data_IF_321843845600
#
_entry.id   IF_321843845600
#
_cell.length_a   1.000
_cell.length_b   1.000
_cell.length_c   1.000
_cell.angle_alpha   90.00
_cell.angle_beta   90.00
_cell.angle_gamma   90.00
#
_symmetry.space_group_name_H-M   'P 1'
#
loop_
_entity.id
_entity.type
_entity.pdbx_description
1 polymer ?
#
# COMPACT_ATOMS: atom_id res chain seq x y z
N UNK A 1 -20.69 -25.62 15.40
CA UNK A 1 -19.33 -24.79 14.24
C UNK A 1 -18.19 -24.97 15.20
N UNK A 2 -17.01 -25.90 15.58
CA UNK A 2 -16.19 -25.48 16.76
C UNK A 2 -15.65 -24.33 16.18
N UNK A 3 -15.19 -23.48 17.79
CA UNK A 3 -14.43 -22.44 17.70
C UNK A 3 -13.15 -23.14 17.05
N UNK A 4 -12.10 -22.25 15.80
CA UNK A 4 -10.72 -22.49 15.53
C UNK A 4 -10.01 -21.53 15.76
N UNK A 5 -8.73 -21.81 16.42
CA UNK A 5 -8.01 -20.90 17.13
C UNK A 5 -6.43 -20.84 16.45
N UNK A 6 -5.69 -19.87 16.19
CA UNK A 6 -4.54 -20.03 15.83
C UNK A 6 -3.51 -19.12 16.77
N UNK A 7 -2.22 -19.68 16.76
CA UNK A 7 -0.79 -19.66 17.49
C UNK A 7 -0.10 -18.41 17.47
N UNK A 8 0.21 -17.60 17.44
CA UNK A 8 0.92 -16.31 17.31
C UNK A 8 2.18 -16.71 18.53
N UNK A 9 3.82 -16.29 17.58
CA UNK A 9 4.56 -16.14 18.37
C UNK A 9 4.24 -14.60 18.60
N UNK A 10 4.93 -13.93 19.65
CA UNK A 10 4.73 -12.80 20.26
C UNK A 10 6.30 -11.95 19.84
N UNK A 11 7.01 -12.84 19.52
CA UNK A 11 8.25 -12.17 19.22
C UNK A 11 9.11 -12.03 20.90
N UNK A 12 8.40 -12.34 21.66
CA UNK A 12 9.25 -11.94 22.68
C UNK A 12 9.74 -13.33 23.91
N UNK A 13 10.90 -13.27 24.71
CA UNK A 13 10.62 -14.01 25.63
C UNK A 13 10.01 -13.74 27.32
N UNK A 14 9.88 -14.81 27.68
CA UNK A 14 9.79 -14.82 29.24
C UNK A 14 10.44 -14.19 29.75
N UNK A 15 9.91 -12.80 30.41
CA UNK A 15 10.87 -11.99 31.61
C UNK A 15 12.00 -12.57 32.26
N UNK A 16 13.39 -12.45 32.64
CA UNK A 16 14.73 -13.46 32.94
C UNK A 16 14.79 -14.13 32.52
N UNK A 17 14.43 -14.91 30.99
CA UNK A 17 14.87 -15.80 29.74
C UNK A 17 15.87 -15.40 29.17
N UNK A 18 17.38 -15.69 28.48
CA UNK A 18 18.06 -15.55 27.65
C UNK A 18 18.11 -16.15 26.58
N UNK A 19 18.54 -15.71 25.61
CA UNK A 19 18.38 -16.57 23.91
C UNK A 19 19.38 -17.64 23.83
N UNK A 20 19.96 -17.68 24.99
CA UNK A 20 21.23 -18.84 25.01
C UNK A 20 20.82 -20.10 26.01
N UNK A 21 19.91 -19.68 26.38
CA UNK A 21 18.70 -20.99 27.58
C UNK A 21 18.16 -21.36 26.45
N UNK A 22 16.92 -20.69 25.87
CA UNK A 22 16.14 -20.85 24.64
C UNK A 22 16.44 -22.04 24.03
N UNK A 23 16.87 -21.08 23.38
CA UNK A 23 17.21 -21.85 21.89
C UNK A 23 17.57 -23.63 21.72
N UNK A 24 18.61 -24.04 22.65
CA UNK A 24 18.32 -25.49 22.99
C UNK A 24 17.21 -26.42 23.61
N UNK A 25 16.44 -25.60 24.12
CA UNK A 25 15.34 -26.07 25.18
C UNK A 25 14.51 -26.13 23.87
N UNK A 26 14.01 -25.46 22.82
CA UNK A 26 13.28 -25.22 21.77
C UNK A 26 13.65 -26.22 20.78
N UNK A 27 15.24 -26.17 20.56
CA UNK A 27 15.35 -27.07 19.37
C UNK A 27 15.42 -28.78 19.73
N UNK A 28 15.61 -29.12 21.49
CA UNK A 28 15.03 -30.22 21.65
C UNK A 28 14.13 -30.62 21.71
N UNK A 29 12.66 -30.04 22.20
CA UNK A 29 10.98 -30.17 22.38
C UNK A 29 10.80 -30.40 20.92
N UNK A 30 10.66 -29.36 20.13
CA UNK A 30 11.19 -29.79 18.39
C UNK A 30 11.07 -30.36 17.60
N UNK A 31 12.47 -31.13 18.09
CA UNK A 31 13.73 -31.86 17.16
C UNK A 31 13.81 -30.65 15.84
N UNK A 32 14.13 -29.71 16.55
CA UNK A 32 14.50 -28.93 15.03
C UNK A 32 15.90 -28.05 14.89
N UNK A 33 16.80 -28.20 13.93
CA UNK A 33 18.04 -27.17 14.30
C UNK A 33 18.38 -26.22 15.14
N UNK A 34 19.71 -26.00 15.92
CA UNK A 34 19.28 -24.83 16.64
C UNK A 34 19.54 -23.56 15.99
N UNK A 35 19.91 -23.33 14.34
CA UNK A 35 19.99 -22.26 14.02
C UNK A 35 18.72 -22.03 13.17
N UNK A 36 17.45 -22.88 12.88
CA UNK A 36 16.01 -22.77 13.17
C UNK A 36 15.60 -22.05 13.79
N UNK A 37 15.45 -22.60 15.18
CA UNK A 37 14.89 -21.89 15.97
C UNK A 37 15.47 -20.75 16.76
N UNK A 38 16.98 -20.26 16.81
CA UNK A 38 17.08 -19.04 16.89
C UNK A 38 16.78 -18.42 15.85
N UNK A 39 16.23 -18.56 14.35
CA UNK A 39 15.67 -17.63 13.04
C UNK A 39 14.41 -17.46 13.59
N UNK A 40 13.68 -18.28 13.89
CA UNK A 40 12.26 -18.30 14.62
C UNK A 40 12.12 -17.09 15.84
N UNK A 41 13.07 -17.19 16.44
CA UNK A 41 12.99 -16.39 18.15
C UNK A 41 13.46 -14.64 17.76
N UNK A 42 14.70 -14.76 16.77
CA UNK A 42 14.77 -13.63 16.19
C UNK A 42 14.21 -12.59 15.00
N UNK A 43 13.72 -13.56 14.03
CA UNK A 43 12.38 -12.92 12.68
C UNK A 43 11.38 -13.20 13.15
N UNK A 44 11.02 -14.05 14.30
CA UNK A 44 9.36 -14.75 14.05
C UNK A 44 8.73 -14.10 14.64
N UNK A 45 8.86 -12.64 15.58
CA UNK A 45 7.68 -12.62 16.37
C UNK A 45 6.34 -11.63 15.23
N UNK A 46 5.29 -12.51 15.38
CA UNK A 46 4.17 -12.13 14.51
C UNK A 46 3.85 -13.50 13.91
N UNK A 47 5.14 -14.44 13.68
CA UNK A 47 4.13 -15.60 12.44
C UNK A 47 3.82 -16.25 13.59
N UNK A 48 2.61 -16.73 12.51
CA UNK A 48 1.92 -17.73 12.74
C UNK A 48 1.89 -19.30 12.76
N UNK A 49 2.49 -19.92 13.93
CA UNK A 49 2.93 -20.92 14.06
C UNK A 49 2.34 -22.21 13.77
N UNK A 50 0.49 -22.32 14.03
CA UNK A 50 -0.09 -23.25 13.36
C UNK A 50 -1.88 -22.80 13.60
N UNK A 51 -2.32 -23.11 12.38
CA UNK A 51 -3.88 -22.78 12.45
C UNK A 51 -5.24 -23.21 12.46
N UNK A 52 -6.15 -23.59 12.37
CA UNK A 52 -6.73 -24.62 12.36
C UNK A 52 -7.27 -25.22 13.66
N UNK A 53 -6.69 -24.62 15.19
CA UNK A 53 -6.71 -25.85 16.37
C UNK A 53 -7.97 -25.75 16.84
N UNK A 54 -8.41 -26.50 17.39
CA UNK A 54 -9.41 -26.81 18.83
C UNK A 54 -9.23 -26.23 20.00
N UNK A 55 -9.69 -25.80 20.72
CA UNK A 55 -9.78 -25.06 22.06
C UNK A 55 -8.47 -25.76 22.64
N UNK A 56 -9.18 -26.99 23.41
CA UNK A 56 -8.01 -27.98 24.04
C UNK A 56 -6.37 -27.96 23.48
N UNK A 57 -6.39 -27.88 21.85
CA UNK A 57 -4.95 -28.13 21.27
C UNK A 57 -4.39 -27.19 21.83
N UNK A 58 -5.35 -25.59 21.66
CA UNK A 58 -4.82 -24.27 21.72
C UNK A 58 -3.77 -24.24 23.04
N UNK A 59 -4.84 -24.38 24.09
CA UNK A 59 -4.14 -24.25 25.15
C UNK A 59 -3.16 -25.13 25.52
N UNK A 60 -2.85 -26.41 25.22
CA UNK A 60 -2.08 -27.62 25.01
C UNK A 60 -0.61 -26.94 24.55
N UNK A 61 -0.64 -26.47 23.00
CA UNK A 61 0.22 -25.55 22.61
C UNK A 61 0.79 -24.33 23.10
N UNK A 62 0.07 -23.73 24.10
CA UNK A 62 0.39 -23.07 24.37
C UNK A 62 0.85 -23.48 25.65
N UNK A 63 1.06 -24.47 26.52
CA UNK A 63 1.38 -24.63 28.14
C UNK A 63 2.52 -25.31 26.97
N UNK A 64 2.94 -25.97 26.12
CA UNK A 64 4.09 -26.55 26.03
C UNK A 64 5.00 -25.29 25.37
N UNK A 65 5.04 -24.37 24.91
CA UNK A 65 5.52 -23.25 24.19
C UNK A 65 6.13 -22.07 25.72
N UNK A 66 4.99 -21.95 26.13
CA UNK A 66 5.62 -20.95 27.75
C UNK A 66 6.63 -21.94 28.26
N UNK A 67 6.27 -23.17 28.69
CA UNK A 67 6.88 -24.22 29.08
C UNK A 67 8.73 -23.57 28.70
N UNK A 68 8.48 -23.79 27.24
CA UNK A 68 10.33 -23.16 26.77
C UNK A 68 10.75 -21.56 26.74
N UNK A 69 9.88 -20.98 27.41
CA UNK A 69 10.32 -19.67 27.24
C UNK A 69 9.45 -18.53 26.27
N UNK A 70 8.35 -18.94 25.46
CA UNK A 70 7.87 -18.15 24.78
C UNK A 70 6.72 -18.00 25.07
N UNK A 71 6.69 -16.20 24.85
CA UNK A 71 5.32 -15.89 24.71
C UNK A 71 4.87 -16.00 23.72
N UNK A 72 3.07 -16.67 23.69
CA UNK A 72 2.21 -17.10 22.60
C UNK A 72 1.24 -16.21 22.88
N UNK A 73 0.52 -15.62 21.93
CA UNK A 73 -0.76 -15.50 21.93
C UNK A 73 -1.63 -15.98 20.83
N UNK A 74 -2.91 -16.39 21.56
CA UNK A 74 -4.15 -17.33 20.91
C UNK A 74 -5.34 -16.65 20.21
N UNK A 75 -5.44 -16.62 19.26
CA UNK A 75 -6.43 -15.86 17.94
C UNK A 75 -7.77 -16.31 17.87
N UNK A 76 -8.80 -15.98 17.97
CA UNK A 76 -9.91 -16.94 17.53
C UNK A 76 -10.08 -16.51 15.50
N UNK A 77 -10.00 -18.06 15.30
CA UNK A 77 -10.29 -17.44 13.47
C UNK A 77 -11.46 -17.32 12.85
N UNK A 78 -12.39 -16.41 12.82
CA UNK A 78 -13.28 -16.10 12.25
C UNK A 78 -13.24 -16.32 10.74
N UNK A 79 -13.93 -17.34 9.87
CA UNK A 79 -14.46 -17.88 8.80
C UNK A 79 -15.75 -17.24 8.56
N UNK A 80 -15.42 -15.47 8.31
CA UNK A 80 -17.04 -15.07 7.60
C UNK A 80 -16.05 -13.93 6.68
N UNK A 81 -16.70 -13.85 5.09
CA UNK A 81 -16.48 -13.45 4.49
C UNK A 81 -16.75 -12.07 4.34
N UNK A 82 -16.38 -10.77 4.13
CA UNK A 82 -17.47 -9.43 4.13
C UNK A 82 -18.59 -9.38 3.21
N UNK A 83 -19.52 -9.38 3.15
CA UNK A 83 -20.54 -8.91 2.32
C UNK A 83 -20.56 -7.63 2.40
N UNK A 84 -20.47 -6.92 1.83
CA UNK A 84 -20.60 -5.75 1.26
C UNK A 84 -22.40 -5.36 1.62
N UNK A 85 -22.78 -4.21 2.65
CA UNK A 85 -24.08 -3.91 2.65
C UNK A 85 -24.10 -2.09 2.14
N UNK A 86 -24.34 -1.30 1.42
CA UNK A 86 -24.23 -0.48 0.62
C UNK A 86 -25.39 0.06 1.52
N UNK A 87 -25.49 1.06 2.43
CA UNK A 87 -26.86 2.17 3.21
C UNK A 87 -25.47 3.30 2.79
N UNK A 88 -25.99 4.11 1.95
CA UNK A 88 -26.10 5.40 1.72
C UNK A 88 -27.53 5.94 1.85
N UNK A 89 -27.64 6.90 2.56
CA UNK A 89 -29.03 7.82 2.92
C UNK A 89 -28.42 9.40 2.97
N UNK A 90 -29.12 10.40 2.40
CA UNK A 90 -28.15 11.65 2.61
C UNK A 90 -28.56 12.46 3.62
N UNK A 91 -27.03 13.16 4.30
CA UNK A 91 -27.20 13.66 5.18
C UNK A 91 -27.89 15.69 4.70
N UNK A 92 -28.53 16.15 5.26
CA UNK A 92 -29.30 17.34 4.97
C UNK A 92 -28.36 18.27 5.93
N UNK A 93 -27.80 19.16 5.47
CA UNK A 93 -26.67 20.04 6.24
C UNK A 93 -27.99 21.38 6.53
N UNK A 94 -27.64 21.49 8.10
CA UNK A 94 -27.62 23.31 8.67
C UNK A 94 -26.76 24.21 8.66
N UNK A 95 -26.70 24.98 7.63
CA UNK A 95 -25.87 26.78 8.24
C UNK A 95 -26.23 26.98 9.43
N UNK A 96 -24.98 27.35 10.34
CA UNK A 96 -24.73 28.75 10.52
C UNK A 96 -23.70 28.89 11.85
N UNK A 97 -23.08 30.30 11.71
CA UNK A 97 -22.32 30.16 12.69
C UNK A 97 -22.68 31.70 13.77
N UNK A 98 -23.00 31.61 14.66
CA UNK A 98 -22.09 32.99 15.04
C UNK A 98 -21.21 32.96 15.85
N UNK A 99 -20.04 34.31 16.04
CA UNK A 99 -18.70 34.54 16.76
C UNK A 99 -19.05 34.80 18.31
N UNK A 100 -17.62 35.40 19.04
CA UNK A 100 -17.85 35.20 20.40
C UNK A 100 -17.95 36.28 20.75
N UNK A 101 -17.95 36.39 22.39
CA UNK A 101 -18.14 37.01 23.94
C UNK A 101 -17.56 36.04 24.97
N UNK A 102 -16.92 36.28 26.08
CA UNK A 102 -16.13 37.66 26.04
C UNK A 102 -16.06 37.36 27.78
N UNK A 103 -14.33 37.43 28.00
CA UNK A 103 -14.24 37.21 29.89
C UNK A 103 -15.15 37.99 31.00
N UNK A 104 -15.30 37.48 32.44
CA UNK A 104 -15.25 38.10 33.46
C UNK A 104 -14.81 37.14 34.00
N UNK A 105 -13.30 37.20 35.06
CA UNK A 105 -13.07 36.85 36.13
C UNK A 105 -13.76 37.15 37.67
N UNK A 106 -13.74 36.82 38.34
CA UNK A 106 -13.97 36.86 39.73
C UNK A 106 -13.04 35.51 40.78
N UNK A 107 -12.17 35.60 41.24
CA UNK A 107 -11.19 34.88 42.10
C UNK A 107 -12.20 35.07 43.68
N UNK A 108 -12.41 34.05 43.93
CA UNK A 108 -12.04 33.73 45.80
C UNK A 108 -11.79 32.27 45.89
N UNK A 109 -11.04 32.27 46.99
CA UNK A 109 -10.15 30.77 47.69
C UNK A 109 -11.44 30.16 48.38
N UNK A 110 -11.49 28.94 48.45
CA UNK A 110 -11.20 28.14 49.95
C UNK A 110 -12.55 27.18 49.82
N UNK A 111 -13.06 25.85 48.76
CA UNK A 111 -13.06 24.76 49.96
C UNK A 111 -13.14 23.47 48.76
N UNK A 112 -12.60 22.53 48.80
CA UNK A 112 -12.66 21.62 48.33
C UNK A 112 -13.55 20.53 47.97
N UNK A 113 -14.54 20.30 46.64
CA UNK A 113 -15.61 19.60 46.91
C UNK A 113 -15.44 18.40 47.25
N UNK A 114 -16.24 18.03 48.75
CA UNK A 114 -16.27 17.20 49.42
C UNK A 114 -17.86 16.98 49.65
N UNK A 115 -18.21 15.29 49.06
CA UNK A 115 -19.94 15.07 48.78
C UNK A 115 -20.35 15.36 50.61
N UNK A 116 -21.39 15.42 50.87
CA UNK A 116 -21.74 15.34 52.63
C UNK A 116 -22.11 13.53 52.15
N UNK A 117 -22.74 13.48 53.58
CA UNK A 117 -22.83 11.86 53.82
C UNK A 117 -23.98 11.43 53.46
N UNK A 118 -24.88 12.43 52.60
CA UNK A 118 -26.36 12.05 52.15
C UNK A 118 -26.27 11.93 51.01
N UNK A 119 -25.02 11.87 50.06
CA UNK A 119 -24.90 12.23 48.88
C UNK A 119 -25.37 13.32 48.03
N UNK A 120 -25.54 14.87 48.91
CA UNK A 120 -25.73 15.75 48.25
C UNK A 120 -24.48 16.66 48.01
N UNK A 121 -24.78 17.62 46.97
CA UNK A 121 -23.75 17.79 46.48
C UNK A 121 -23.70 19.85 46.79
N UNK A 122 -22.91 20.40 47.43
CA UNK A 122 -22.92 21.78 48.12
C UNK A 122 -22.71 22.54 47.31
N UNK A 123 -21.61 22.61 46.17
CA UNK A 123 -21.29 23.03 44.88
C UNK A 123 -20.81 22.85 43.51
N UNK A 124 -21.52 23.18 42.50
CA UNK A 124 -20.88 23.03 41.08
C UNK A 124 -19.14 22.88 41.06
N UNK A 125 -18.95 21.46 40.57
CA UNK A 125 -17.27 21.74 40.36
C UNK A 125 -17.25 22.54 39.18
N UNK A 126 -18.19 22.35 38.10
CA UNK A 126 -17.74 23.45 36.74
C UNK A 126 -17.81 24.62 37.22
N UNK A 127 -18.93 25.28 37.55
CA UNK A 127 -19.23 26.89 37.68
C UNK A 127 -19.34 27.36 38.91
N UNK A 128 -18.68 26.16 40.29
CA UNK A 128 -19.02 27.11 41.62
C UNK A 128 -19.87 27.58 42.28
N UNK A 129 -21.02 27.03 41.31
CA UNK A 129 -22.69 27.95 42.03
C UNK A 129 -23.21 26.93 43.29
N UNK A 130 -23.73 27.21 44.04
CA UNK A 130 -24.08 26.60 45.48
C UNK A 130 -25.62 25.52 45.33
N UNK A 131 -26.31 25.85 44.14
CA UNK A 131 -27.30 25.64 43.57
C UNK A 131 -27.22 24.41 42.71
N UNK A 132 -26.97 23.27 43.61
CA UNK A 132 -27.42 21.92 42.68
C UNK A 132 -28.60 21.08 43.29
N UNK A 133 -29.40 20.69 42.71
CA UNK A 133 -30.70 20.17 43.42
C UNK A 133 -30.16 18.41 43.70
N UNK A 134 -30.28 18.62 44.82
CA UNK A 134 -30.81 17.12 45.86
C UNK A 134 -31.30 16.12 45.21
N UNK A 135 -32.42 16.43 44.41
CA UNK A 135 -33.24 15.21 43.91
C UNK A 135 -32.49 14.54 42.57
N UNK A 136 -31.99 15.22 41.78
CA UNK A 136 -31.45 15.18 40.32
C UNK A 136 -29.68 15.41 39.93
N UNK A 137 -29.50 15.96 41.08
CA UNK A 137 -28.06 16.13 40.98
C UNK A 137 -27.83 17.09 39.33
N UNK A 138 -28.24 17.74 39.42
CA UNK A 138 -28.38 18.85 37.99
C UNK A 138 -27.82 19.89 38.97
N UNK A 139 -27.27 21.02 38.61
CA UNK A 139 -26.66 22.37 39.06
C UNK A 139 -27.61 23.04 37.91
N UNK A 140 -28.47 24.18 38.74
CA UNK A 140 -29.49 24.95 38.42
C UNK A 140 -29.43 25.91 37.87
N UNK A 141 -27.71 26.98 37.50
CA UNK A 141 -26.76 27.68 37.21
C UNK A 141 -26.06 27.17 35.67
N UNK A 142 -25.83 26.30 35.72
CA UNK A 142 -24.57 25.74 34.61
C UNK A 142 -25.44 24.59 33.42
N UNK A 143 -26.21 23.52 34.15
CA UNK A 143 -27.62 22.44 33.59
C UNK A 143 -26.13 21.49 33.93
N UNK A 144 -25.15 21.50 34.40
CA UNK A 144 -24.09 19.81 34.50
C UNK A 144 -25.09 19.01 35.44
N UNK A 145 -25.10 18.05 35.16
CA UNK A 145 -24.98 16.83 35.95
C UNK A 145 -23.68 16.42 36.51
N UNK A 146 -23.46 16.95 38.02
CA UNK A 146 -22.27 16.77 38.87
C UNK A 146 -21.86 15.62 38.96
N UNK A 147 -22.42 14.56 39.09
CA UNK A 147 -21.64 13.33 38.97
C UNK A 147 -21.03 12.84 37.99
N UNK A 148 -21.60 13.33 36.37
CA UNK A 148 -21.16 12.64 35.19
C UNK A 148 -20.09 13.48 35.05
N UNK A 149 -20.28 15.11 35.43
CA UNK A 149 -19.10 15.65 35.62
C UNK A 149 -17.57 15.27 35.77
N UNK A 150 -17.89 14.81 37.28
CA UNK A 150 -16.59 14.45 37.53
C UNK A 150 -16.10 12.86 37.17
N UNK A 151 -17.22 12.12 37.05
CA UNK A 151 -16.35 11.01 36.22
C UNK A 151 -15.67 11.04 34.45
N UNK A 152 -16.14 12.04 33.86
CA UNK A 152 -15.66 12.40 32.40
C UNK A 152 -14.18 13.44 33.28
N UNK A 153 -13.93 14.04 34.08
CA UNK A 153 -12.54 15.05 34.54
C UNK A 153 -11.85 13.59 35.16
N UNK A 154 -12.21 12.37 35.99
CA UNK A 154 -11.12 11.46 36.49
C UNK A 154 -11.30 12.38 37.85
N UNK A 155 -12.32 13.33 38.47
CA UNK A 155 -12.17 13.91 39.82
C UNK A 155 -12.68 12.28 41.12
N UNK A 156 -13.92 11.64 40.56
CA UNK A 156 -14.45 10.74 41.60
C UNK A 156 -13.37 10.17 42.47
N UNK A 157 -13.44 11.01 43.74
CA UNK A 157 -12.47 10.15 45.03
C UNK A 157 -12.87 8.80 45.10
N UNK A 158 -12.79 7.31 45.45
CA UNK A 158 -13.01 6.74 46.08
C UNK A 158 -14.61 5.96 45.68
N UNK A 159 -15.38 4.96 45.06
CA UNK A 159 -16.09 3.81 46.07
C UNK A 159 -15.46 2.89 44.82
N UNK A 160 -13.96 2.11 45.50
CA UNK A 160 -13.54 0.58 45.05
C UNK A 160 -14.74 -0.35 46.19
N UNK A 161 -15.39 -0.43 45.01
CA UNK A 161 -16.56 -1.62 45.69
C UNK A 161 -16.51 -2.24 44.27
N UNK A 162 -16.21 -3.40 43.98
CA UNK A 162 -16.50 -4.39 43.29
C UNK A 162 -18.16 -5.04 43.51
N UNK A 163 -18.95 -4.41 42.90
CA UNK A 163 -20.18 -4.99 42.31
C UNK A 163 -20.08 -5.57 41.20
N UNK A 164 -19.50 -6.16 40.30
CA UNK A 164 -20.11 -6.80 38.69
C UNK A 164 -21.49 -6.72 38.77
N UNK A 165 -22.29 -5.71 38.30
CA UNK A 165 -23.51 -5.68 38.11
C UNK A 165 -23.58 -6.58 36.96
N UNK A 166 -24.39 -7.94 36.81
CA UNK A 166 -24.86 -8.68 36.23
C UNK A 166 -25.46 -8.15 34.65
N UNK A 167 -25.90 -7.31 34.99
CA UNK A 167 -26.79 -6.83 34.16
C UNK A 167 -26.54 -5.31 33.53
N UNK A 168 -25.05 -5.11 33.94
CA UNK A 168 -24.18 -4.11 32.96
C UNK A 168 -24.12 -4.29 31.35
N UNK A 169 -25.03 -3.91 30.25
CA UNK A 169 -24.20 -3.94 29.30
C UNK A 169 -22.42 -3.65 28.81
N UNK A 170 -21.95 -4.17 28.25
CA UNK A 170 -20.97 -4.45 27.99
C UNK A 170 -20.55 -2.85 27.09
N UNK A 171 -19.45 -2.28 27.86
CA UNK A 171 -18.89 -0.87 27.24
C UNK A 171 -18.51 -1.33 26.50
N UNK A 172 -18.91 -0.28 25.27
CA UNK A 172 -18.16 -0.97 23.70
C UNK A 172 -16.67 0.13 24.34
N UNK A 173 -15.41 -0.67 23.77
CA UNK A 173 -14.14 -0.08 24.00
C UNK A 173 -14.17 1.09 22.54
N UNK A 174 -14.52 2.43 23.14
CA UNK A 174 -14.36 3.25 21.90
C UNK A 174 -13.11 4.14 21.79
N UNK A 175 -11.84 3.80 22.42
CA UNK A 175 -10.54 3.60 21.88
C UNK A 175 -10.33 3.20 21.07
N UNK A 176 -10.14 4.24 19.81
CA UNK A 176 -9.69 3.72 18.34
C UNK A 176 -8.38 2.84 18.56
N UNK A 177 -8.65 1.53 17.61
CA UNK A 177 -7.59 0.46 18.21
C UNK A 177 -6.08 1.25 17.52
N UNK A 178 -5.11 1.60 18.54
CA UNK A 178 -3.87 2.08 18.54
C UNK A 178 -3.72 2.04 16.54
N UNK A 179 -3.57 2.55 16.18
CA UNK A 179 -3.14 2.50 14.90
C UNK A 179 -1.36 2.17 14.99
N UNK A 180 -1.32 1.09 14.85
CA UNK A 180 0.24 0.29 14.72
C UNK A 180 0.82 1.63 13.71
N UNK A 181 1.98 2.20 14.45
CA UNK A 181 2.22 3.22 13.44
C UNK A 181 3.58 2.34 12.85
N UNK A 182 2.62 1.61 11.46
CA UNK A 182 3.02 1.11 10.49
C UNK A 182 3.89 2.20 9.91
N UNK A 183 5.63 2.19 9.92
CA UNK A 183 6.15 3.05 9.10
C UNK A 183 5.67 3.61 8.07
N UNK A 184 6.20 4.39 7.32
CA UNK A 184 6.00 4.92 6.23
C UNK A 184 5.89 3.88 4.54
N UNK A 185 6.47 3.07 5.08
CA UNK A 185 6.73 1.80 3.76
C UNK A 185 6.02 0.99 4.25
N UNK A 186 4.92 0.64 4.59
CA UNK A 186 4.05 -0.50 4.62
C UNK A 186 3.23 -0.31 3.30
N UNK A 187 2.94 -1.36 2.17
CA UNK A 187 2.03 -0.89 1.24
C UNK A 187 1.07 -1.36 1.91
N UNK A 188 -0.10 -0.40 0.95
CA UNK A 188 -1.48 -0.07 1.00
C UNK A 188 -2.24 -1.13 0.07
N UNK A 189 -3.72 -1.89 -0.47
CA UNK A 189 -4.21 -1.58 -1.48
C UNK A 189 -4.13 -0.22 -2.40
N UNK A 190 -4.63 -0.35 -3.84
CA UNK A 190 -3.66 0.94 -4.05
C UNK A 190 -5.26 2.06 -4.17
N UNK A 191 -4.86 2.71 -3.75
CA UNK A 191 -5.92 4.07 -3.57
C UNK A 191 -6.35 4.93 -4.66
N UNK A 192 -7.73 5.25 -5.10
CA UNK A 192 -7.95 6.19 -5.82
C UNK A 192 -7.65 7.88 -5.50
N UNK A 193 -6.77 8.67 -6.68
CA UNK A 193 -6.53 9.71 -6.23
C UNK A 193 -7.35 11.05 -7.29
N UNK A 194 -6.95 12.39 -7.10
CA UNK A 194 -7.56 13.65 -7.42
C UNK A 194 -7.18 13.47 -9.09
N UNK A 195 -8.08 13.87 -10.14
CA UNK A 195 -7.39 13.60 -11.35
C UNK A 195 -5.74 14.82 -11.48
N UNK A 196 -5.75 15.71 -10.69
CA UNK A 196 -5.04 16.95 -10.56
C UNK A 196 -3.17 16.19 -10.45
N UNK A 197 -3.36 15.20 -9.57
CA UNK A 197 -2.24 14.23 -8.99
C UNK A 197 -1.78 14.16 -10.42
N UNK A 198 -1.90 13.52 -11.47
CA UNK A 198 -1.17 13.48 -12.92
C UNK A 198 -0.59 14.85 -12.95
N UNK A 199 -0.38 15.80 -12.92
CA UNK A 199 0.73 16.59 -13.13
C UNK A 199 1.61 16.68 -11.33
N UNK A 200 0.91 16.95 -10.52
CA UNK A 200 1.65 16.78 -9.59
C UNK A 200 2.54 15.34 -9.38
N UNK A 201 2.97 14.53 -9.94
CA UNK A 201 3.40 13.06 -9.95
C UNK A 201 4.79 14.29 -10.51
N UNK A 202 4.25 14.96 -11.95
CA UNK A 202 5.69 15.24 -12.63
C UNK A 202 6.68 16.46 -12.33
N UNK A 203 5.63 17.25 -11.32
CA UNK A 203 6.25 18.49 -10.41
C UNK A 203 6.89 17.62 -9.46
N UNK A 204 6.18 16.91 -8.98
CA UNK A 204 7.63 16.05 -7.60
C UNK A 204 8.62 15.84 -8.29
N UNK A 205 8.68 14.92 -9.42
CA UNK A 205 9.61 14.39 -10.06
C UNK A 205 10.83 15.25 -9.95
N UNK A 206 10.39 16.64 -10.78
CA UNK A 206 11.24 17.84 -11.22
C UNK A 206 12.16 17.79 -9.59
N UNK A 207 11.34 18.50 -8.92
CA UNK A 207 12.45 18.07 -7.33
C UNK A 207 13.25 17.15 -6.93
N UNK A 208 13.02 16.02 -7.50
CA UNK A 208 13.89 15.22 -6.95
C UNK A 208 15.27 14.88 -8.55
N UNK A 209 14.77 14.90 -9.58
CA UNK A 209 15.53 15.36 -10.60
C UNK A 209 16.82 16.54 -10.35
N UNK A 210 16.20 17.78 -9.85
CA UNK A 210 17.30 18.58 -10.09
C UNK A 210 18.14 18.56 -9.10
N UNK A 211 17.85 17.76 -7.91
CA UNK A 211 19.19 16.97 -6.60
C UNK A 211 20.38 16.19 -7.42
N UNK A 212 19.64 15.55 -8.20
CA UNK A 212 21.14 14.83 -8.70
C UNK A 212 20.94 14.74 -10.42
N UNK A 213 21.05 15.64 -11.26
CA UNK A 213 20.59 15.67 -12.49
C UNK A 213 21.71 15.38 -13.82
N UNK A 214 23.20 14.79 -13.11
CA UNK A 214 24.05 14.30 -13.98
C UNK A 214 23.91 12.99 -13.48
N UNK A 215 23.41 12.54 -12.34
CA UNK A 215 23.42 11.18 -12.21
C UNK A 215 22.41 10.67 -12.82
N UNK A 216 21.20 10.95 -12.66
CA UNK A 216 20.17 10.62 -13.47
C UNK A 216 20.44 10.91 -15.33
N UNK A 217 20.46 11.58 -15.83
CA UNK A 217 20.92 11.31 -17.24
C UNK A 217 21.66 10.44 -17.57
N UNK A 218 22.91 10.52 -16.70
CA UNK A 218 24.19 9.18 -16.94
C UNK A 218 23.50 7.90 -17.05
N UNK A 219 22.36 7.76 -16.03
CA UNK A 219 22.32 6.75 -15.51
C UNK A 219 20.85 5.75 -16.83
N UNK A 220 20.10 6.74 -17.23
CA UNK A 220 19.35 7.02 -18.51
C UNK A 220 20.33 6.77 -20.05
N UNK A 221 21.25 7.41 -19.94
CA UNK A 221 22.26 7.09 -21.57
C UNK A 221 22.69 5.66 -21.11
N UNK A 222 23.18 5.30 -19.86
CA UNK A 222 23.78 4.25 -20.30
C UNK A 222 22.63 2.75 -19.93
N UNK A 223 21.33 3.21 -19.50
CA UNK A 223 20.17 1.91 -19.96
C UNK A 223 20.16 2.03 -21.68
N UNK A 224 19.86 3.32 -22.07
CA UNK A 224 19.39 3.23 -23.45
C UNK A 224 20.73 2.45 -24.36
N UNK A 225 22.24 3.05 -23.95
CA UNK A 225 23.26 2.59 -24.26
C UNK A 225 23.08 0.50 -24.20
N UNK A 226 22.44 -0.23 -22.97
CA UNK A 226 22.65 -1.45 -23.19
C UNK A 226 21.36 -1.86 -23.84
N UNK A 227 20.36 -1.16 -23.79
CA UNK A 227 19.16 -1.78 -24.62
C UNK A 227 19.61 -1.36 -26.29
N UNK A 228 20.40 -0.26 -26.95
CA UNK A 228 20.45 -0.62 -28.10
C UNK A 228 22.07 -1.55 -29.11
N UNK A 229 22.57 -1.71 -27.42
CA UNK A 229 23.87 -3.12 -27.66
C UNK A 229 23.03 -4.48 -27.80
N UNK A 230 22.32 -4.24 -26.82
CA UNK A 230 21.16 -6.00 -27.38
C UNK A 230 20.15 -6.00 -28.54
N UNK A 231 19.88 -4.69 -28.72
CA UNK A 231 19.03 -4.49 -30.22
C UNK A 231 20.02 -4.94 -31.12
N UNK A 232 21.40 -4.75 -31.11
CA UNK A 232 22.07 -5.08 -32.75
C UNK A 232 22.31 -6.71 -32.50
N UNK A 233 21.53 -7.53 -31.76
CA UNK A 233 21.37 -9.23 -32.04
C UNK A 233 20.02 -9.51 -32.03
N UNK A 234 19.36 -9.80 -33.45
CA UNK A 234 18.35 -9.94 -33.32
C UNK A 234 18.06 -10.95 -32.83
N UNK A 235 16.01 -11.54 -32.66
CA UNK A 235 15.62 -12.15 -31.79
C UNK A 235 16.60 -12.42 -29.98
N UNK A 236 17.33 -12.90 -30.16
CA UNK A 236 18.20 -13.25 -28.60
C UNK A 236 18.10 -11.90 -27.76
N UNK A 237 18.68 -10.74 -28.52
CA UNK A 237 18.29 -9.18 -28.26
C UNK A 237 17.32 -8.32 -27.27
N UNK A 238 16.07 -8.85 -28.47
CA UNK A 238 14.83 -8.81 -27.92
C UNK A 238 14.11 -9.48 -26.81
N UNK A 239 14.72 -10.82 -26.74
CA UNK A 239 14.35 -11.57 -25.28
C UNK A 239 14.93 -10.75 -23.98
N UNK A 240 16.83 -10.60 -24.72
CA UNK A 240 16.96 -10.23 -23.60
C UNK A 240 16.55 -8.60 -23.18
N UNK A 241 16.28 -8.16 -23.67
CA UNK A 241 15.61 -6.94 -23.33
C UNK A 241 14.66 -6.64 -22.66
N UNK A 242 13.52 -7.70 -22.89
CA UNK A 242 12.24 -8.04 -21.94
C UNK A 242 12.23 -8.18 -21.26
N UNK A 243 13.48 -9.15 -20.98
CA UNK A 243 13.93 -9.26 -19.41
C UNK A 243 14.45 -8.89 -18.70
N UNK A 244 15.57 -8.36 -19.06
CA UNK A 244 16.45 -7.18 -18.61
C UNK A 244 15.82 -5.40 -18.33
N UNK A 245 14.63 -5.25 -18.85
CA UNK A 245 14.41 -4.13 -19.05
C UNK A 245 13.48 -3.69 -17.69
N UNK A 246 12.23 -4.72 -16.82
CA UNK A 246 12.00 -4.60 -15.81
C UNK A 246 13.19 -4.36 -14.61
N UNK A 247 14.33 -4.89 -14.97
CA UNK A 247 15.31 -5.56 -13.56
C UNK A 247 16.28 -4.02 -13.84
N UNK A 248 16.29 -3.45 -14.93
CA UNK A 248 17.41 -1.98 -14.86
C UNK A 248 15.96 -1.05 -14.47
N UNK A 249 14.73 -0.34 -15.07
CA UNK A 249 13.71 -0.07 -14.30
C UNK A 249 13.02 0.07 -13.09
N UNK A 250 13.46 -1.39 -12.27
CA UNK A 250 13.28 -1.76 -11.16
C UNK A 250 14.95 -0.89 -10.24
N UNK A 251 15.98 -0.94 -10.98
CA UNK A 251 17.15 -0.40 -10.66
C UNK A 251 17.09 1.48 -10.45
N UNK A 252 16.71 1.74 -11.53
CA UNK A 252 15.63 3.11 -11.55
C UNK A 252 14.95 3.84 -10.18
N UNK A 253 14.29 2.72 -10.50
CA UNK A 253 12.72 3.37 -9.03
C UNK A 253 13.45 3.08 -7.87
N UNK A 254 14.41 2.10 -7.66
CA UNK A 254 15.26 1.50 -6.08
C UNK A 254 16.08 3.05 -5.99
N UNK A 255 16.48 3.45 -6.79
CA UNK A 255 17.49 4.50 -6.90
C UNK A 255 16.61 6.21 -6.19
N UNK A 256 15.52 6.45 -7.18
CA UNK A 256 14.84 7.40 -6.73
C UNK A 256 14.07 7.21 -5.57
N UNK A 257 13.65 6.09 -5.44
CA UNK A 257 13.68 5.70 -3.40
C UNK A 257 14.86 6.11 -2.29
N UNK A 258 16.25 5.41 -2.95
CA UNK A 258 17.61 6.04 -1.97
C UNK A 258 16.97 7.56 -1.89
N UNK A 259 17.23 8.34 -3.31
CA UNK A 259 16.96 10.05 -3.53
C UNK A 259 16.29 10.70 -2.65
N UNK A 260 14.89 9.98 -2.58
CA UNK A 260 13.87 10.23 -1.52
C UNK A 260 13.92 10.13 -0.65
N UNK A 261 14.56 9.55 0.23
CA UNK A 261 15.40 9.09 1.49
C UNK A 261 16.51 9.77 2.05
N UNK A 262 16.91 10.84 0.80
CA UNK A 262 18.12 11.96 1.60
C UNK A 262 19.27 10.48 1.30
N UNK A 263 19.64 9.60 0.54
CA UNK A 263 20.85 9.23 0.31
C UNK A 263 21.51 9.34 -1.22
N UNK A 264 20.42 9.83 -2.07
CA UNK A 264 21.03 10.79 -2.90
C UNK A 264 20.76 9.51 -4.37
N UNK A 265 21.15 9.97 -5.29
CA UNK A 265 21.02 8.82 -6.86
C UNK A 265 22.65 9.09 -6.81
N UNK A 266 22.68 7.40 -8.14
CA UNK A 266 23.94 7.56 -8.82
C UNK A 266 23.82 6.42 -9.80
N UNK A 267 24.77 6.37 -10.89
CA UNK A 267 24.75 5.74 -12.17
C UNK A 267 24.36 4.26 -11.27
N UNK A 268 25.24 3.94 -10.73
CA UNK A 268 25.31 2.54 -10.10
C UNK A 268 24.22 1.70 -9.97
N UNK A 269 23.26 2.67 -9.18
CA UNK A 269 21.58 2.30 -8.85
C UNK A 269 20.84 1.82 -9.95
N UNK A 270 21.38 2.20 -11.33
CA UNK A 270 20.80 1.04 -12.76
C UNK A 270 20.68 -0.38 -12.62
N UNK A 271 21.84 -1.04 -11.63
CA UNK A 271 22.24 -1.99 -11.64
C UNK A 271 21.67 -2.70 -9.90
N UNK A 272 21.27 -2.03 -9.44
CA UNK A 272 20.32 -2.49 -8.22
C UNK A 272 19.41 -3.33 -8.51
N UNK A 273 18.58 -3.17 -9.27
CA UNK A 273 17.62 -4.53 -9.52
C UNK A 273 18.05 -5.74 -9.67
N UNK A 274 19.04 -5.73 -10.45
CA UNK A 274 19.75 -6.89 -11.14
C UNK A 274 20.76 -7.35 -10.06
N UNK A 275 21.27 -6.67 -9.41
CA UNK A 275 22.14 -6.87 -8.05
C UNK A 275 21.29 -7.62 -6.39
N UNK A 276 20.53 -7.27 -6.31
CA UNK A 276 19.46 -6.65 -5.11
C UNK A 276 18.27 -8.16 -5.36
N UNK A 277 17.66 -7.65 -6.38
CA UNK A 277 16.52 -8.43 -7.24
C UNK A 277 16.44 -9.77 -7.92
N UNK A 278 17.55 -10.05 -8.85
CA UNK A 278 17.37 -10.39 -10.09
C UNK A 278 17.00 -11.47 -10.46
N UNK A 279 16.34 -12.67 -9.73
CA UNK A 279 15.67 -13.50 -9.58
C UNK A 279 14.01 -13.30 -9.89
N UNK A 280 12.86 -12.57 -8.83
CA UNK A 280 12.03 -11.75 -8.83
C UNK A 280 11.66 -11.02 -9.51
N UNK A 281 12.67 -10.05 -10.47
CA UNK A 281 12.63 -9.28 -11.37
C UNK A 281 12.87 -10.21 -12.87
N UNK A 282 13.81 -10.97 -13.05
CA UNK A 282 13.89 -11.50 -14.41
C UNK A 282 12.33 -11.84 -14.75
N UNK A 283 11.81 -12.74 -13.20
CA UNK A 283 10.46 -13.72 -13.38
C UNK A 283 9.25 -12.25 -14.03
N UNK A 284 9.18 -11.18 -13.46
CA UNK A 284 7.96 -10.09 -13.80
C UNK A 284 8.48 -10.28 -15.57
N UNK A 285 9.70 -10.20 -16.22
CA UNK A 285 10.08 -9.79 -17.22
C UNK A 285 9.37 -11.52 -18.13
N UNK A 286 9.52 -12.42 -17.80
CA UNK A 286 9.29 -13.96 -17.90
C UNK A 286 7.72 -13.32 -18.62
N UNK A 287 7.32 -13.53 -17.11
CA UNK A 287 5.53 -12.77 -17.09
C UNK A 287 5.27 -12.36 -18.36
N UNK A 288 5.80 -11.20 -18.13
CA UNK A 288 5.09 -10.15 -19.12
C UNK A 288 5.69 -10.70 -20.65
N UNK A 289 6.83 -11.35 -20.93
CA UNK A 289 7.33 -11.90 -22.11
C UNK A 289 6.12 -12.67 -22.32
N UNK A 290 5.57 -13.94 -21.54
CA UNK A 290 4.67 -15.00 -22.10
C UNK A 290 3.46 -14.26 -22.58
N UNK A 291 2.81 -13.37 -21.77
CA UNK A 291 1.86 -12.47 -22.16
C UNK A 291 1.74 -11.81 -23.00
N UNK A 292 3.00 -10.93 -23.81
CA UNK A 292 3.01 -10.29 -24.95
C UNK A 292 3.19 -11.32 -26.29
N UNK A 293 3.86 -12.38 -26.16
CA UNK A 293 4.20 -13.31 -27.02
C UNK A 293 2.54 -13.93 -27.71
N UNK A 294 1.74 -14.19 -26.45
CA UNK A 294 -0.10 -14.63 -26.95
C UNK A 294 -0.34 -13.95 -27.40
N UNK A 295 -0.41 -12.07 -27.11
CA UNK A 295 -1.27 -11.55 -27.40
C UNK A 295 -0.67 -11.17 -29.09
N UNK A 296 0.69 -11.30 -29.12
CA UNK A 296 1.48 -11.29 -30.67
C UNK A 296 1.02 -12.50 -31.45
N UNK A 297 0.52 -13.35 -31.09
CA UNK A 297 0.11 -14.84 -31.62
C UNK A 297 -1.47 -14.50 -31.67
N UNK A 298 -2.29 -13.89 -31.19
CA UNK A 298 -3.33 -13.59 -31.49
C UNK A 298 -3.40 -12.47 -32.42
N UNK A 299 -2.92 -11.56 -32.68
CA UNK A 299 -2.98 -10.52 -33.54
C UNK A 299 -2.73 -10.96 -35.08
N UNK A 300 -0.79 -11.59 -34.50
CA UNK A 300 -0.56 -12.96 -36.24
C UNK A 300 -1.21 -13.24 -36.61
N UNK A 301 -2.56 -14.24 -35.74
CA UNK A 301 -3.55 -15.09 -36.34
C UNK A 301 -4.51 -14.10 -36.68
N UNK A 302 -5.18 -12.98 -36.54
CA UNK A 302 -6.56 -12.15 -36.94
C UNK A 302 -5.75 -11.66 -38.42
N UNK A 303 -4.59 -11.16 -38.63
CA UNK A 303 -3.72 -10.51 -39.65
C UNK A 303 -3.74 -12.44 -40.58
N UNK A 304 -3.34 -13.45 -40.26
CA UNK A 304 -3.02 -14.19 -41.09
C UNK A 304 -4.31 -14.72 -41.88
N UNK A 305 -5.68 -14.72 -40.55
CA UNK A 305 -7.60 -15.45 -41.22
C UNK A 305 -8.09 -13.52 -42.24
N UNK A 306 -7.23 -12.17 -42.22
CA UNK A 306 -7.47 -11.66 -42.52
C UNK A 306 -6.70 -11.45 -44.18
N UNK A 307 -5.32 -11.38 -44.15
CA UNK A 307 -4.73 -11.89 -45.33
C UNK A 307 -5.10 -13.18 -46.09
N UNK A 308 -5.43 -13.95 -45.35
CA UNK A 308 -6.04 -15.27 -46.30
C UNK A 308 -7.61 -15.30 -46.86
N UNK A 309 -8.21 -14.12 -46.11
CA UNK A 309 -9.72 -14.60 -46.90
C UNK A 309 -9.80 -12.83 -47.77
N UNK A 310 -8.84 -12.59 -48.03
CA UNK A 310 -8.51 -11.51 -48.64
C UNK A 310 -8.04 -11.75 -50.37
N UNK A 311 -7.85 -13.08 -50.85
CA UNK A 311 -7.58 -13.82 -51.61
C UNK A 311 -5.98 -13.28 -52.47
N UNK A 312 -4.94 -12.21 -51.34
CA UNK A 312 -4.00 -12.23 -51.54
C UNK A 312 -3.19 -13.27 -50.91
N UNK A 313 -3.19 -14.71 -50.76
CA UNK A 313 -2.43 -15.79 -50.94
C UNK A 313 -2.75 -16.95 -52.08
N UNK A 314 -3.47 -16.35 -52.72
CA UNK A 314 -4.07 -17.27 -53.90
C UNK A 314 -2.61 -17.11 -54.60
N UNK A 315 -2.64 -18.55 -55.24
CA UNK A 315 -1.16 -18.57 -56.42
C UNK A 315 -1.42 -18.07 -57.32
N UNK A 316 -0.02 -16.98 -57.90
CA UNK A 316 -0.25 -15.88 -58.58
C UNK A 316 -0.64 -14.42 -58.27
N UNK A 317 -1.04 -14.44 -56.90
CA UNK A 317 -1.37 -12.91 -56.83
C UNK A 317 0.16 -12.47 -56.42
N UNK A 318 0.27 -10.94 -57.01
CA UNK A 318 1.28 -9.83 -57.13
C UNK A 318 1.23 -8.73 -55.67
N UNK A 319 1.78 -9.18 -54.48
CA UNK A 319 1.49 -7.73 -53.82
C UNK A 319 2.20 -6.24 -54.28
N UNK A 320 1.52 -5.58 -54.71
CA UNK A 320 2.05 -3.94 -54.89
C UNK A 320 1.68 -3.02 -53.85
N UNK A 321 2.70 -2.00 -53.67
CA UNK A 321 2.59 -1.56 -52.42
C UNK A 321 1.07 -0.74 -52.23
N UNK A 322 0.49 -0.58 -53.39
CA UNK A 322 -0.86 0.31 -53.28
C UNK A 322 -1.95 -0.97 -52.46
N UNK A 323 -1.45 -2.35 -52.86
CA UNK A 323 -2.51 -3.07 -52.02
C UNK A 323 -2.07 -3.42 -50.96
N UNK A 324 -1.38 -3.25 -49.99
CA UNK A 324 -0.70 -2.66 -48.84
C UNK A 324 -1.27 -1.15 -48.32
N UNK A 325 -1.59 -0.41 -48.79
CA UNK A 325 -2.61 0.97 -48.53
C UNK A 325 -4.14 0.77 -48.59
N UNK A 326 -4.49 -0.36 -49.38
CA UNK A 326 -5.54 -0.66 -49.34
C UNK A 326 -5.89 -1.52 -48.18
N UNK A 327 -5.28 -2.28 -47.76
CA UNK A 327 -5.28 -2.96 -46.43
C UNK A 327 -5.79 -2.47 -45.57
N UNK A 328 -4.43 -1.41 -45.54
CA UNK A 328 -4.68 -0.31 -43.87
C UNK A 328 -5.76 0.36 -43.65
N UNK A 329 -6.21 0.83 -45.38
CA UNK A 329 -7.50 1.60 -44.67
C UNK A 329 -8.83 1.17 -44.90
N UNK A 330 -8.63 -0.93 -45.35
CA UNK A 330 -9.85 -1.51 -44.88
C UNK A 330 -10.71 -1.58 -43.47
N UNK A 331 -11.76 -1.51 -43.30
CA UNK A 331 -12.00 -1.81 -42.37
C UNK A 331 -12.11 -3.02 -41.52
N UNK A 332 -11.81 -4.12 -41.87
CA UNK A 332 -10.60 -5.69 -41.53
C UNK A 332 -9.74 -5.31 -40.70
N UNK A 333 -9.02 -4.41 -41.46
CA UNK A 333 -7.46 -3.74 -40.55
C UNK A 333 -7.70 -3.74 -38.89
N UNK A 334 -8.82 -2.72 -38.97
CA UNK A 334 -9.14 -2.59 -37.85
C UNK A 334 -9.52 -3.26 -36.22
N UNK A 335 -9.99 -4.55 -37.06
CA UNK A 335 -10.30 -5.15 -35.85
C UNK A 335 -8.76 -5.88 -35.08
N UNK A 336 -7.74 -6.86 -35.91
CA UNK A 336 -6.48 -7.02 -35.28
C UNK A 336 -6.25 -5.66 -34.39
N UNK A 337 -6.04 -4.65 -34.99
CA UNK A 337 -5.89 -3.33 -33.82
C UNK A 337 -6.54 -3.06 -32.73
N UNK A 338 -7.71 -3.03 -32.54
CA UNK A 338 -8.71 -2.81 -31.49
C UNK A 338 -8.40 -3.64 -30.41
N UNK A 339 -8.06 -5.23 -30.77
CA UNK A 339 -7.84 -6.72 -29.94
C UNK A 339 -6.37 -6.11 -29.34
N UNK A 340 -5.15 -5.82 -30.05
CA UNK A 340 -4.22 -5.26 -30.04
C UNK A 340 -4.31 -4.64 -28.45
N UNK A 341 -5.17 -2.92 -28.66
CA UNK A 341 -5.78 -2.00 -27.82
C UNK A 341 -5.90 -2.96 -26.95
N UNK A 342 -6.91 -3.49 -26.93
CA UNK A 342 -8.10 -4.38 -25.73
C UNK A 342 -7.41 -5.25 -24.92
N UNK A 343 -5.78 -5.52 -25.88
CA UNK A 343 -5.36 -7.11 -24.74
C UNK A 343 -3.69 -6.50 -23.99
N UNK A 344 -3.34 -4.91 -25.20
CA UNK A 344 -2.01 -4.50 -24.76
C UNK A 344 -2.27 -3.70 -23.92
N UNK A 345 -3.31 -2.99 -23.78
CA UNK A 345 -3.33 -1.82 -22.76
C UNK A 345 -3.42 -2.52 -21.33
N UNK A 346 -4.21 -3.38 -20.65
CA UNK A 346 -4.45 -3.94 -19.27
C UNK A 346 -3.17 -4.70 -19.14
N UNK A 347 -1.87 -5.11 -20.20
CA UNK A 347 -0.88 -5.90 -20.06
C UNK A 347 -0.03 -4.82 -19.73
N UNK A 348 0.24 -3.17 -20.61
CA UNK A 348 0.91 -2.63 -20.08
C UNK A 348 0.75 -1.61 -18.40
N UNK A 349 -0.81 -1.71 -18.02
CA UNK A 349 -1.00 -0.81 -17.13
C UNK A 349 -0.88 -2.67 -16.09
N UNK A 350 -0.49 -3.54 -16.30
CA UNK A 350 -0.26 -4.37 -15.34
C UNK A 350 1.21 -4.57 -14.99
N UNK A 351 2.12 -4.42 -16.35
CA UNK A 351 3.82 -3.71 -16.14
C UNK A 351 4.13 -2.53 -15.57
N UNK A 352 3.20 -1.87 -15.20
CA UNK A 352 3.58 0.01 -14.96
C UNK A 352 4.43 -0.27 -13.73
N UNK A 353 3.55 -0.62 -12.65
CA UNK A 353 4.26 -0.67 -11.28
C UNK A 353 4.89 -1.90 -11.04
N UNK A 354 4.59 -2.71 -11.49
CA UNK A 354 5.05 -4.20 -10.96
C UNK A 354 6.48 -4.37 -11.09
N UNK A 355 7.55 -3.84 -11.75
CA UNK A 355 8.83 -4.00 -10.93
C UNK A 355 9.02 -2.72 -9.80
N UNK A 356 8.67 -1.88 -9.51
CA UNK A 356 8.06 -1.13 -8.65
C UNK A 356 7.76 -1.82 -7.34
N UNK A 357 6.79 -2.48 -7.40
CA UNK A 357 6.20 -2.92 -6.61
C UNK A 357 6.80 -4.63 -5.96
N UNK A 358 7.56 -5.43 -6.70
CA UNK A 358 8.28 -6.57 -6.10
C UNK A 358 9.69 -6.30 -5.77
N UNK A 359 10.81 -5.09 -6.19
CA UNK A 359 11.91 -4.51 -5.59
C UNK A 359 12.05 -3.95 -4.46
N UNK A 360 10.59 -2.70 -4.17
CA UNK A 360 10.35 -2.01 -3.29
C UNK A 360 9.48 -2.70 -1.82
N UNK A 361 8.68 -3.65 -2.18
CA UNK A 361 7.84 -4.24 -0.95
C UNK A 361 7.69 -5.95 -1.20
N UNK A 362 8.54 -6.17 -2.12
CA UNK A 362 8.63 -7.89 -2.21
C UNK A 362 7.67 -8.09 -2.59
N UNK A 363 6.56 -7.92 -3.10
CA UNK A 363 5.09 -8.34 -3.42
C UNK A 363 5.55 -9.42 -4.21
N UNK A 364 4.61 -10.81 -4.29
CA UNK A 364 5.22 -12.24 -5.34
C UNK A 364 4.83 -11.13 -6.90
N UNK A 365 5.43 -11.80 -7.68
CA UNK A 365 5.73 -11.22 -9.42
C UNK A 365 3.97 -11.18 -9.80
N UNK A 366 2.60 -12.33 -9.79
CA UNK A 366 1.77 -12.20 -10.49
C UNK A 366 1.15 -11.75 -9.24
N UNK A 367 0.70 -11.20 -7.94
CA UNK A 367 0.19 -9.87 -7.05
C UNK A 367 0.53 -8.94 -7.80
N UNK A 368 1.90 -8.42 -8.12
CA UNK A 368 2.41 -6.73 -8.18
C UNK A 368 1.71 -6.54 -9.84
N UNK A 369 1.88 -7.49 -10.92
CA UNK A 369 0.71 -7.46 -11.75
C UNK A 369 -0.56 -7.19 -11.51
N UNK A 370 -0.83 -7.41 -10.86
CA UNK A 370 -2.82 -7.65 -10.10
C UNK A 370 -2.64 -6.19 -9.92
N UNK A 371 -2.09 -5.87 -8.85
CA UNK A 371 -2.18 -4.69 -7.84
C UNK A 371 -1.69 -3.32 -8.80
N UNK A 372 -0.68 -3.40 -9.46
CA UNK A 372 -0.44 -2.97 -10.44
C UNK A 372 -1.46 -2.38 -12.08
N UNK A 373 -1.96 -3.17 -12.04
CA UNK A 373 -3.41 -3.58 -12.99
C UNK A 373 -4.59 -2.35 -11.72
N UNK A 374 -4.99 -3.50 -11.26
CA UNK A 374 -6.28 -2.14 -10.39
C UNK A 374 -5.47 -1.06 -9.74
N UNK A 375 -4.25 -0.70 -9.29
CA UNK A 375 -3.49 0.89 -9.15
C UNK A 375 -4.20 1.34 -10.83
N UNK A 376 -3.49 1.36 -11.66
CA UNK A 376 -3.93 2.23 -13.20
C UNK A 376 -5.75 1.90 -13.04
N UNK A 377 -5.96 1.30 -13.28
CA UNK A 377 -7.85 1.18 -13.19
C UNK A 377 -8.33 2.01 -12.13
N UNK A 378 -8.31 2.38 -11.10
CA UNK A 378 -8.65 3.01 -9.99
C UNK A 378 -8.17 4.80 -10.32
N UNK A 379 -7.18 4.42 -11.36
CA UNK A 379 -6.45 6.18 -11.17
C UNK A 379 -6.42 6.57 -12.81
N UNK A 380 -7.61 6.10 -13.57
CA UNK A 380 -7.30 6.31 -15.40
C UNK A 380 -7.31 7.97 -15.12
N UNK A 381 -8.05 8.58 -14.84
CA UNK A 381 -7.79 10.23 -14.63
C UNK A 381 -6.80 11.34 -14.60
N UNK A 382 -6.46 10.78 -13.58
CA UNK A 382 -5.24 11.45 -13.00
C UNK A 382 -3.93 10.33 -14.28
N UNK A 383 -3.91 9.58 -14.23
CA UNK A 383 -3.07 8.70 -15.41
C UNK A 383 -3.09 9.63 -17.01
N UNK A 384 -4.25 10.10 -17.09
CA UNK A 384 -4.90 10.93 -18.78
C UNK A 384 -4.55 12.06 -18.53
N UNK A 385 -3.98 12.74 -17.61
CA UNK A 385 -3.47 14.34 -17.05
C UNK A 385 -2.09 13.96 -17.39
N UNK A 386 -1.27 13.15 -16.46
CA UNK A 386 -0.36 12.74 -16.35
C UNK A 386 0.59 12.24 -18.04
N UNK A 387 -0.66 11.54 -19.00
CA UNK A 387 0.03 11.10 -20.27
C UNK A 387 -0.28 12.59 -21.37
N UNK A 388 -1.68 13.73 -21.35
CA UNK A 388 -1.13 14.26 -21.87
C UNK A 388 -0.16 15.42 -21.62
N UNK A 389 0.58 15.97 -20.33
CA UNK A 389 1.47 16.62 -19.94
C UNK A 389 2.59 16.20 -20.85
N UNK A 390 2.97 14.67 -20.25
CA UNK A 390 4.29 14.31 -20.70
C UNK A 390 4.33 14.07 -22.12
N UNK A 391 3.14 13.96 -23.09
CA UNK A 391 3.08 14.02 -24.72
C UNK A 391 3.12 15.39 -24.57
N UNK A 392 3.25 16.62 -24.27
CA UNK A 392 3.59 17.83 -24.44
C UNK A 392 4.76 18.14 -23.92
N UNK A 393 5.37 17.96 -23.26
CA UNK A 393 6.63 17.70 -22.65
C UNK A 393 7.52 17.18 -23.46
N UNK A 394 7.16 15.93 -23.60
CA UNK A 394 8.08 14.96 -24.91
C UNK A 394 7.97 16.17 -26.38
N UNK A 395 7.08 16.87 -26.79
CA UNK A 395 6.93 17.09 -28.41
C UNK A 395 7.48 18.70 -28.05
N UNK A 396 7.88 19.38 -26.94
CA UNK A 396 8.84 20.54 -26.49
C UNK A 396 10.43 20.29 -26.65
N UNK A 397 10.72 19.33 -25.15
CA UNK A 397 11.72 18.48 -25.62
C UNK A 397 12.30 18.19 -26.79
N UNK A 398 11.66 17.27 -27.67
CA UNK A 398 12.14 17.19 -29.28
C UNK A 398 12.30 18.43 -30.27
N UNK A 399 12.01 19.51 -29.34
CA UNK A 399 12.23 20.99 -30.72
C UNK A 399 13.96 21.25 -30.75
N UNK A 400 14.65 21.60 -29.93
CA UNK A 400 16.38 21.51 -29.66
C UNK A 400 16.78 20.21 -29.89
N UNK A 401 16.37 19.71 -31.08
CA UNK A 401 17.05 18.99 -31.90
C UNK A 401 17.33 17.47 -30.78
N UNK A 402 16.31 17.16 -30.61
CA UNK A 402 15.74 15.96 -29.38
C UNK A 402 16.75 16.18 -28.09
N UNK A 403 17.13 17.37 -27.35
CA UNK A 403 18.17 17.54 -26.49
C UNK A 403 17.53 17.47 -25.22
N UNK A 404 16.54 18.18 -25.21
CA UNK A 404 15.50 18.47 -23.83
C UNK A 404 15.00 16.53 -23.89
N UNK A 405 15.22 15.92 -24.48
CA UNK A 405 14.37 14.06 -24.08
C UNK A 405 15.71 13.93 -22.55
N UNK A 406 16.72 13.99 -23.28
CA UNK A 406 18.19 14.00 -21.47
C UNK A 406 16.84 14.76 -20.24
N UNK A 407 16.22 15.52 -20.38
CA UNK A 407 15.62 15.88 -19.09
C UNK A 407 14.52 15.56 -18.81
N UNK A 408 13.60 15.44 -19.83
CA UNK A 408 12.79 14.87 -20.26
C UNK A 408 11.97 13.52 -19.50
N UNK A 409 13.37 12.31 -20.29
CA UNK A 409 12.92 11.07 -20.22
C UNK A 409 13.66 10.73 -18.72
N UNK A 410 14.41 11.25 -17.94
CA UNK A 410 15.02 10.83 -16.26
C UNK A 410 13.70 11.94 -15.63
N UNK A 411 12.70 12.46 -16.09
CA UNK A 411 11.86 13.74 -15.43
C UNK A 411 10.46 12.58 -15.27
N UNK A 412 9.95 11.71 -16.51
CA UNK A 412 9.07 10.77 -16.51
C UNK A 412 9.22 9.85 -16.01
N UNK A 413 10.89 9.40 -15.72
CA UNK A 413 11.12 8.23 -15.10
C UNK A 413 10.92 7.77 -13.24
N UNK A 414 11.07 9.29 -13.26
CA UNK A 414 11.02 9.79 -11.60
C UNK A 414 9.62 10.16 -11.08
N UNK A 415 8.43 10.21 -12.20
CA UNK A 415 7.61 10.80 -12.20
C UNK A 415 6.66 8.80 -12.13
N UNK A 416 7.42 8.18 -12.74
CA UNK A 416 6.42 6.81 -12.14
C UNK A 416 7.05 6.53 -11.01
N UNK A 417 7.90 6.71 -10.09
CA UNK A 417 8.13 6.62 -8.71
C UNK A 417 7.06 7.42 -7.30
N UNK A 418 7.34 8.48 -8.28
CA UNK A 418 6.12 9.76 -7.47
C UNK A 418 4.66 9.04 -7.69
N UNK A 419 4.36 8.79 -8.73
CA UNK A 419 2.95 8.08 -8.82
C UNK A 419 2.87 7.15 -8.22
N UNK A 420 4.12 6.11 -8.01
CA UNK A 420 3.42 4.66 -7.31
C UNK A 420 3.31 4.84 -5.48
N UNK A 421 4.37 6.09 -5.32
CA UNK A 421 4.06 6.51 -3.83
C UNK A 421 3.08 6.88 -3.46
N UNK A 422 2.03 7.99 -4.37
CA UNK A 422 1.06 8.13 -4.47
C UNK A 422 -0.11 7.32 -4.39
N UNK A 423 -0.03 6.57 -5.29
CA UNK A 423 -0.97 5.54 -5.04
C UNK A 423 -1.06 4.31 -3.91
N UNK A 424 0.18 4.18 -3.59
CA UNK A 424 0.59 2.41 -2.84
C UNK A 424 0.98 2.91 -1.19
N UNK A 425 1.49 4.47 -1.10
CA UNK A 425 1.55 4.75 0.43
C UNK A 425 0.65 5.57 1.16
N UNK A 426 0.84 5.83 2.35
CA UNK A 426 -0.22 6.80 3.22
C UNK A 426 0.55 8.43 3.51
#
# INVERSE_FOLDING_TARGET
MEAQYRIIYSGNLLPGQELSEVVPRLAKKFRMKEETARDLILKGGGRVLKQNLGAEDAERYRAAMTAVGLVITIEPQNTVAPQEASLLRPYAEPTEKPKPLGLAKRTERSAKPSPKSDGSWSVCPKCGAAEVSDLTGVCQACGVVVERYLESHGQSQGAESGAQNPYAPPGADLTPPLLESGGEDRLYPPRAVEAGRGWGWIAEAWELFKDAPGGWIGALLLFYLIVILLSIVPFVGSLATTILGPMLTAGLIMGAHAQHQGEGFSVSRLFAGISEKPGPLALVGVVYLLFAFLIVIIIGGLFAVMIGTSGMMAPGATMNPSDLESMATAPSFLLPVLFALLLGIPLAMAMFFAPALVALNDVPVLQAFKLSFMGCLKNILPFLVYGLVALVLVIVAMLPLMLGLLVVMPLLTIALYTAYRDIFYR
#
